data_IF_695082929977
#
_entry.id   IF_695082929977
#
_cell.length_a   1.000
_cell.length_b   1.000
_cell.length_c   1.000
_cell.angle_alpha   90.00
_cell.angle_beta   90.00
_cell.angle_gamma   90.00
#
_symmetry.space_group_name_H-M   'P 1'
#
loop_
_entity.id
_entity.type
_entity.pdbx_description
1 polymer ?
#
# COMPACT_ATOMS: atom_id res chain seq x y z
N UNK A 1 12.57 19.80 0.43
CA UNK A 1 12.87 18.58 -1.24
C UNK A 1 11.52 17.80 -0.63
N UNK A 2 10.70 17.07 -1.27
CA UNK A 2 10.07 16.01 -1.22
C UNK A 2 11.06 14.58 -1.17
N UNK A 3 10.94 14.00 0.20
CA UNK A 3 10.93 12.37 0.49
C UNK A 3 10.33 11.94 -0.62
N UNK A 4 11.36 10.51 -1.06
CA UNK A 4 10.58 9.61 -2.33
C UNK A 4 9.30 8.73 -1.51
N UNK A 5 8.77 8.09 -2.19
CA UNK A 5 7.65 7.60 -1.84
C UNK A 5 8.68 5.79 -1.80
N UNK A 6 8.15 5.36 -0.89
CA UNK A 6 8.93 4.19 -0.52
C UNK A 6 7.46 2.94 -1.01
N UNK A 7 8.17 2.27 -2.10
CA UNK A 7 7.01 0.86 -2.70
C UNK A 7 7.72 -0.23 -2.08
N UNK A 8 7.28 -0.96 -1.78
CA UNK A 8 7.84 -2.87 -1.95
C UNK A 8 6.98 -3.63 -2.23
N UNK A 9 7.53 -4.56 -3.16
CA UNK A 9 6.42 -5.10 -3.83
C UNK A 9 6.74 -6.82 -3.64
N UNK A 10 5.30 -7.62 -3.43
CA UNK A 10 5.67 -8.95 -3.56
C UNK A 10 4.29 -9.71 -4.47
N UNK A 11 4.64 -10.92 -5.23
CA UNK A 11 3.48 -11.47 -5.12
C UNK A 11 2.76 -12.04 -3.90
N UNK A 12 1.76 -12.07 -3.90
CA UNK A 12 0.51 -12.97 -2.96
C UNK A 12 -0.04 -14.33 -3.20
N UNK A 13 0.02 -15.67 -2.66
CA UNK A 13 -1.18 -16.37 -3.28
C UNK A 13 -2.42 -16.25 -2.52
N UNK A 14 -3.69 -16.52 -3.77
CA UNK A 14 -5.20 -16.15 -3.51
C UNK A 14 -5.39 -17.97 -3.50
N UNK A 15 -5.52 -18.64 -2.34
CA UNK A 15 -5.98 -19.36 -2.39
C UNK A 15 -7.80 -19.31 -2.68
N UNK A 16 -7.95 -20.65 -3.64
CA UNK A 16 -9.76 -20.22 -3.81
C UNK A 16 -10.55 -22.15 -3.70
N UNK A 17 -11.48 -21.73 -2.86
CA UNK A 17 -12.34 -22.44 -2.70
C UNK A 17 -13.50 -22.71 -2.61
N UNK A 18 -14.73 -23.41 -2.85
CA UNK A 18 -16.32 -23.70 -3.19
C UNK A 18 -16.71 -24.53 -2.10
N UNK A 19 -17.38 -24.21 -1.74
CA UNK A 19 -18.21 -24.52 -1.01
C UNK A 19 -19.77 -24.10 -0.79
N UNK A 20 -20.98 -25.08 -0.18
CA UNK A 20 -21.71 -24.39 0.00
C UNK A 20 -21.97 -23.61 1.36
N UNK A 21 -23.03 -22.39 1.17
CA UNK A 21 -22.10 -21.58 2.96
C UNK A 21 -23.72 -20.61 2.84
N UNK A 22 -23.92 -20.31 4.34
CA UNK A 22 -24.82 -18.88 4.43
C UNK A 22 -23.66 -17.93 4.50
N UNK A 23 -23.12 -16.83 3.46
CA UNK A 23 -22.48 -15.59 3.49
C UNK A 23 -24.07 -14.14 3.62
N UNK A 24 -23.45 -13.72 4.13
CA UNK A 24 -24.06 -12.21 4.79
C UNK A 24 -23.44 -11.45 4.13
N UNK A 25 -24.23 -10.57 3.31
CA UNK A 25 -23.75 -9.65 1.90
C UNK A 25 -24.56 -8.17 2.37
N UNK A 26 -23.51 -7.59 2.65
CA UNK A 26 -23.53 -5.80 2.65
C UNK A 26 -24.66 -5.44 1.52
N UNK A 27 -25.93 -4.86 1.47
CA UNK A 27 -26.95 -4.74 1.23
C UNK A 27 -27.59 -2.97 1.37
N UNK A 28 -27.74 -2.64 0.25
CA UNK A 28 -28.94 -0.87 0.63
C UNK A 28 -30.43 -1.48 0.89
N UNK A 29 -30.19 -1.05 2.13
CA UNK A 29 -31.64 -1.57 2.62
C UNK A 29 -32.09 -0.28 3.23
N UNK A 30 -32.80 0.63 2.98
CA UNK A 30 -32.76 1.87 3.74
C UNK A 30 -34.27 1.90 4.89
N UNK A 31 -34.54 1.22 4.65
CA UNK A 31 -35.84 0.42 5.56
C UNK A 31 -35.35 0.06 6.75
N UNK A 32 -34.28 -0.30 7.00
CA UNK A 32 -33.65 -1.12 7.70
C UNK A 32 -32.33 -0.78 8.83
N UNK A 33 -32.10 0.13 7.85
CA UNK A 33 -30.94 1.16 8.32
C UNK A 33 -31.91 2.20 9.08
N UNK A 34 -32.98 2.79 8.52
CA UNK A 34 -33.93 3.99 9.43
C UNK A 34 -34.20 3.19 10.87
N UNK A 35 -34.34 2.43 11.02
CA UNK A 35 -34.56 1.55 12.12
C UNK A 35 -33.41 1.16 13.27
N UNK A 36 -32.43 1.25 12.28
CA UNK A 36 -31.30 1.22 13.34
C UNK A 36 -31.05 2.61 13.86
N UNK A 37 -30.66 3.64 13.15
CA UNK A 37 -30.95 4.96 12.97
C UNK A 37 -31.63 5.34 14.37
N UNK A 38 -32.98 5.37 14.23
CA UNK A 38 -34.15 5.29 15.26
C UNK A 38 -33.57 5.15 16.93
N UNK A 39 -33.42 3.77 16.82
CA UNK A 39 -32.48 3.35 17.83
C UNK A 39 -31.05 3.75 18.42
N UNK A 40 -30.70 4.40 17.40
CA UNK A 40 -29.22 5.26 17.62
C UNK A 40 -29.65 6.54 18.34
N UNK A 41 -30.63 7.32 17.74
CA UNK A 41 -31.28 8.31 18.06
C UNK A 41 -31.70 8.42 19.57
N UNK A 42 -32.26 7.54 19.74
CA UNK A 42 -33.18 7.56 21.02
C UNK A 42 -32.00 7.23 22.59
N UNK A 43 -30.86 6.84 21.66
CA UNK A 43 -29.99 5.96 23.02
C UNK A 43 -30.81 5.30 24.34
N UNK A 44 -31.40 4.54 23.65
CA UNK A 44 -32.27 3.30 24.77
C UNK A 44 -32.73 2.59 24.26
N UNK A 45 -33.37 1.07 24.36
CA UNK A 45 -34.10 0.39 24.03
C UNK A 45 -35.44 0.81 23.21
N UNK A 46 -35.33 0.43 21.94
CA UNK A 46 -37.10 0.85 21.32
C UNK A 46 -37.38 -0.58 21.33
N UNK A 47 -38.91 -0.41 20.70
CA UNK A 47 -39.71 -1.87 21.02
C UNK A 47 -40.78 -1.33 19.61
N UNK A 48 -42.36 -1.87 19.13
CA UNK A 48 -42.55 -1.70 18.30
C UNK A 48 -43.99 -0.99 18.11
N UNK A 49 -44.06 -0.34 18.93
CA UNK A 49 -44.47 1.19 19.11
C UNK A 49 -43.85 2.08 19.28
N UNK A 50 -42.56 2.33 19.37
CA UNK A 50 -41.46 3.40 19.00
C UNK A 50 -41.25 3.41 17.42
N UNK A 51 -41.57 2.39 16.99
CA UNK A 51 -41.21 2.38 15.26
C UNK A 51 -42.26 2.58 14.57
N UNK A 52 -43.35 1.95 15.10
CA UNK A 52 -45.10 2.46 14.78
C UNK A 52 -45.04 4.15 14.37
N UNK A 53 -44.58 4.37 15.74
CA UNK A 53 -45.41 5.71 16.05
C UNK A 53 -44.13 6.90 15.51
N UNK A 54 -42.98 6.16 15.06
CA UNK A 54 -42.15 7.05 14.42
C UNK A 54 -41.50 7.00 12.56
N UNK A 55 -42.01 5.66 12.12
CA UNK A 55 -41.98 5.30 10.81
C UNK A 55 -42.58 4.97 10.14
N UNK A 56 -44.02 4.09 10.97
CA UNK A 56 -44.78 3.29 10.50
C UNK A 56 -46.13 3.57 10.46
N UNK A 57 -46.65 4.70 10.62
CA UNK A 57 -47.57 4.75 11.47
C UNK A 57 -48.99 4.65 10.70
N UNK A 58 -48.76 3.96 9.40
CA UNK A 58 -49.87 3.48 9.08
C UNK A 58 -50.34 2.64 8.47
N UNK A 59 -48.60 1.32 9.22
CA UNK A 59 -48.81 0.24 9.02
C UNK A 59 -49.74 -0.81 10.36
N UNK A 60 -50.18 -2.24 9.59
CA UNK A 60 -50.57 -3.15 11.29
C UNK A 60 -49.36 -3.39 11.82
N UNK A 61 -49.96 -3.25 13.14
CA UNK A 61 -49.15 -3.67 13.88
C UNK A 61 -48.45 -4.81 14.19
N UNK A 62 -49.04 -6.04 13.33
CA UNK A 62 -48.38 -7.13 13.47
C UNK A 62 -46.85 -7.19 12.06
N UNK A 63 -47.54 -6.20 11.60
CA UNK A 63 -46.07 -5.83 10.22
C UNK A 63 -45.19 -5.47 11.18
N UNK A 64 -45.08 -4.14 11.91
CA UNK A 64 -44.13 -3.61 12.49
C UNK A 64 -43.43 -4.91 13.56
N UNK A 65 -44.29 -5.49 14.56
CA UNK A 65 -43.56 -6.40 15.02
C UNK A 65 -42.81 -7.43 14.37
N UNK A 66 -42.93 -7.35 12.69
CA UNK A 66 -42.22 -8.53 11.93
C UNK A 66 -40.95 -7.64 11.60
N UNK A 67 -41.18 -6.40 11.27
CA UNK A 67 -40.06 -5.77 11.19
C UNK A 67 -39.08 -5.58 11.79
N UNK A 68 -39.29 -5.27 13.46
CA UNK A 68 -38.56 -5.41 14.92
C UNK A 68 -37.91 -6.73 15.05
N UNK A 69 -38.42 -7.65 14.85
CA UNK A 69 -37.95 -9.27 14.50
C UNK A 69 -37.08 -9.35 13.00
N UNK A 70 -37.29 -8.47 12.19
CA UNK A 70 -35.91 -9.04 10.56
C UNK A 70 -35.11 -7.94 11.39
N UNK A 71 -35.42 -7.02 11.98
CA UNK A 71 -33.93 -6.47 12.72
C UNK A 71 -32.99 -7.00 13.82
N UNK A 72 -33.92 -7.80 14.21
CA UNK A 72 -33.01 -8.89 15.28
C UNK A 72 -32.04 -9.72 14.38
N UNK A 73 -32.98 -10.67 13.58
CA UNK A 73 -32.40 -11.66 12.59
C UNK A 73 -31.40 -10.78 11.69
N UNK A 74 -31.86 -9.81 11.24
CA UNK A 74 -30.02 -9.66 10.46
C UNK A 74 -28.99 -9.05 11.15
N UNK A 75 -29.48 -8.66 13.02
CA UNK A 75 -28.36 -7.89 13.73
C UNK A 75 -27.95 -7.40 13.90
N UNK A 76 -29.45 -6.26 13.88
CA UNK A 76 -29.20 -4.71 13.28
C UNK A 76 -29.37 -4.22 14.97
N UNK A 77 -30.18 -5.34 15.66
CA UNK A 77 -30.73 -4.75 16.83
C UNK A 77 -30.20 -5.92 17.61
N UNK A 78 -29.96 -6.28 19.08
CA UNK A 78 -30.56 -7.10 20.19
C UNK A 78 -31.55 -6.90 20.79
N UNK A 79 -31.73 -8.06 21.29
CA UNK A 79 -33.06 -8.33 22.51
C UNK A 79 -32.54 -8.06 23.51
N UNK A 80 -32.81 -6.83 24.47
CA UNK A 80 -32.55 -7.20 26.13
C UNK A 80 -33.33 -8.19 26.97
N UNK A 81 -32.98 -7.65 28.49
CA UNK A 81 -34.05 -8.97 29.39
C UNK A 81 -35.83 -8.54 29.41
N UNK A 82 -36.29 -7.22 28.71
CA UNK A 82 -37.45 -6.36 28.48
C UNK A 82 -37.71 -7.36 27.66
N UNK A 83 -39.24 -8.02 27.74
CA UNK A 83 -39.57 -8.74 26.58
C UNK A 83 -40.23 -7.70 25.81
N UNK A 84 -40.38 -7.66 24.20
CA UNK A 84 -40.49 -6.92 23.20
C UNK A 84 -39.77 -5.13 23.09
N UNK A 85 -38.83 -5.42 23.72
CA UNK A 85 -37.51 -4.41 23.32
C UNK A 85 -36.20 -4.68 22.81
N UNK A 86 -35.82 -3.75 22.33
CA UNK A 86 -34.64 -3.84 21.48
C UNK A 86 -33.68 -2.96 21.42
N UNK A 87 -32.24 -2.95 21.34
CA UNK A 87 -31.54 -2.20 21.36
C UNK A 87 -30.51 -1.89 20.04
N UNK A 88 -29.89 -1.16 19.75
CA UNK A 88 -29.06 -1.10 18.48
C UNK A 88 -28.08 -1.95 19.50
N UNK A 89 -27.79 -2.69 18.27
CA UNK A 89 -25.97 -3.53 18.57
C UNK A 89 -25.02 -2.95 17.72
N UNK A 90 -23.76 -3.84 17.99
CA UNK A 90 -22.50 -2.90 17.82
C UNK A 90 -22.49 -3.24 16.04
N UNK A 91 -23.34 -4.49 15.55
CA UNK A 91 -23.30 -4.62 14.24
C UNK A 91 -24.42 -3.43 13.24
N UNK A 92 -24.93 -3.66 14.29
CA UNK A 92 -26.12 -2.05 13.92
C UNK A 92 -25.66 -0.63 13.45
N UNK A 93 -24.77 -0.43 14.44
CA UNK A 93 -23.79 0.70 14.71
C UNK A 93 -22.94 0.31 13.13
N UNK A 94 -22.34 -0.34 12.70
CA UNK A 94 -21.35 -0.27 11.74
C UNK A 94 -22.27 -0.49 10.64
N UNK A 95 -23.41 -1.22 11.14
CA UNK A 95 -24.21 -1.17 9.11
C UNK A 95 -24.66 0.27 8.74
N UNK A 96 -24.87 1.44 10.10
CA UNK A 96 -25.46 2.64 10.02
C UNK A 96 -23.54 3.50 9.37
N UNK A 97 -22.42 3.44 9.76
CA UNK A 97 -21.75 3.92 9.46
C UNK A 97 -21.04 3.78 8.15
N UNK A 98 -21.83 2.22 7.74
CA UNK A 98 -21.25 2.08 6.28
C UNK A 98 -22.05 2.13 5.68
N UNK A 99 -23.27 2.54 6.05
CA UNK A 99 -24.44 2.47 5.02
C UNK A 99 -24.75 0.62 4.63
N UNK A 100 -24.64 -0.13 5.08
CA UNK A 100 -24.63 -1.09 4.37
C UNK A 100 -25.54 -2.66 5.48
N UNK A 101 -26.58 -3.21 5.19
CA UNK A 101 -27.24 -4.15 6.03
C UNK A 101 -26.69 -5.43 5.43
N UNK A 102 -26.19 -6.35 6.45
CA UNK A 102 -25.72 -7.45 6.39
C UNK A 102 -26.90 -8.78 6.14
N UNK A 103 -27.24 -8.79 5.23
CA UNK A 103 -28.39 -9.55 4.32
C UNK A 103 -27.94 -11.29 4.31
N UNK A 104 -27.91 -12.38 5.11
CA UNK A 104 -27.78 -13.89 4.29
C UNK A 104 -28.29 -14.31 3.57
N UNK A 105 -27.22 -14.95 2.81
CA UNK A 105 -27.89 -15.89 1.42
C UNK A 105 -26.73 -16.92 1.82
N UNK A 106 -28.24 -17.81 1.18
CA UNK A 106 -27.58 -19.42 1.03
C UNK A 106 -27.36 -19.71 -0.44
N UNK A 107 -25.76 -20.72 -0.49
CA UNK A 107 -25.98 -20.87 -1.81
C UNK A 107 -24.48 -21.64 -2.33
N UNK A 108 -24.08 -21.64 -2.95
CA UNK A 108 -23.16 -22.21 -3.28
C UNK A 108 -21.81 -20.77 -3.51
N UNK A 109 -20.83 -20.64 -2.91
CA UNK A 109 -19.99 -19.84 -2.66
C UNK A 109 -18.81 -20.42 -3.15
N UNK A 110 -17.72 -19.46 -3.74
CA UNK A 110 -16.45 -19.75 -3.92
C UNK A 110 -15.73 -18.37 -3.05
N UNK A 111 -14.51 -18.46 -2.60
CA UNK A 111 -14.04 -17.75 -1.78
C UNK A 111 -12.60 -18.12 -1.71
N UNK A 112 -12.57 -16.34 -1.95
CA UNK A 112 -10.72 -16.03 -2.08
C UNK A 112 -10.29 -15.35 -0.83
N UNK A 113 -8.99 -16.19 -0.56
CA UNK A 113 -8.69 -16.02 0.71
C UNK A 113 -7.31 -16.30 0.47
N UNK A 114 -6.49 -14.94 1.48
CA UNK A 114 -5.27 -15.03 1.59
C UNK A 114 -4.59 -15.01 3.32
N UNK A 115 -3.23 -15.34 3.54
CA UNK A 115 -2.67 -15.62 4.98
C UNK A 115 -1.80 -14.44 4.99
N UNK A 116 -1.49 -13.50 4.16
CA UNK A 116 -1.09 -12.49 4.12
C UNK A 116 -1.06 -11.09 5.59
N UNK A 117 -0.04 -11.62 6.09
CA UNK A 117 0.09 -10.49 7.21
C UNK A 117 0.41 -8.59 7.42
N UNK A 118 -0.07 -8.22 5.90
CA UNK A 118 -0.34 -6.99 5.65
C UNK A 118 -1.51 -6.96 5.21
N UNK A 119 -2.12 -7.96 4.95
CA UNK A 119 -3.70 -7.29 4.44
C UNK A 119 -4.24 -7.56 5.82
N UNK A 120 -5.62 -7.27 6.16
CA UNK A 120 -6.11 -6.81 7.67
C UNK A 120 -7.27 -7.88 7.19
N UNK A 121 -7.70 -8.51 6.38
CA UNK A 121 -9.28 -9.43 6.18
C UNK A 121 -8.51 -10.82 5.10
N UNK A 122 -8.39 -12.05 6.11
CA UNK A 122 -8.07 -13.38 5.00
C UNK A 122 -9.18 -13.43 4.13
N UNK A 123 -10.50 -13.27 3.90
CA UNK A 123 -11.29 -13.03 3.25
C UNK A 123 -11.35 -11.88 2.18
N UNK A 124 -11.10 -12.01 1.56
CA UNK A 124 -10.81 -11.16 -0.09
C UNK A 124 -12.05 -11.05 -0.78
N UNK A 125 -12.62 -12.03 -1.15
CA UNK A 125 -13.61 -12.02 -1.35
C UNK A 125 -14.38 -13.15 -1.49
N UNK A 126 -15.82 -13.15 -1.22
CA UNK A 126 -16.59 -14.55 -1.68
C UNK A 126 -17.72 -14.27 -2.44
N UNK A 127 -17.75 -14.93 -3.59
CA UNK A 127 -18.97 -14.89 -4.75
C UNK A 127 -19.82 -16.17 -4.80
N UNK A 128 -20.92 -15.64 -4.77
CA UNK A 128 -22.04 -16.41 -5.40
C UNK A 128 -21.97 -16.95 -6.45
N UNK A 129 -22.31 -18.71 -6.86
CA UNK A 129 -22.37 -19.14 -7.90
C UNK A 129 -23.75 -19.56 -8.16
N UNK A 130 -23.91 -18.84 -9.36
CA UNK A 130 -25.20 -19.22 -9.96
C UNK A 130 -25.43 -20.70 -10.33
N UNK A 131 -26.35 -21.19 -9.46
CA UNK A 131 -27.15 -22.73 -9.83
C UNK A 131 -27.60 -22.65 -11.33
N UNK A 132 -26.75 -22.50 -12.75
CA UNK A 132 -27.76 -22.81 -13.66
C UNK A 132 -28.76 -23.95 -13.17
N UNK A 133 -29.96 -23.97 -13.85
CA UNK A 133 -31.11 -24.92 -13.73
C UNK A 133 -30.62 -26.35 -13.87
N UNK A 134 -31.04 -27.58 -12.76
CA UNK A 134 -30.47 -28.71 -12.61
C UNK A 134 -30.38 -29.52 -14.25
N UNK A 135 -31.60 -29.06 -15.14
CA UNK A 135 -30.69 -29.73 -16.38
C UNK A 135 -29.65 -29.12 -16.83
N UNK A 136 -29.15 -28.17 -16.78
CA UNK A 136 -27.97 -27.60 -17.62
C UNK A 136 -26.66 -28.15 -16.80
N UNK A 137 -26.88 -27.37 -15.80
CA UNK A 137 -25.64 -28.11 -14.41
C UNK A 137 -25.42 -29.99 -14.64
N UNK A 138 -26.01 -30.89 -15.21
CA UNK A 138 -25.87 -31.69 -15.76
C UNK A 138 -25.26 -32.21 -16.99
N UNK A 139 -25.23 -31.37 -17.76
CA UNK A 139 -24.78 -31.62 -19.36
C UNK A 139 -23.32 -30.69 -19.40
N UNK A 140 -23.25 -29.84 -18.12
CA UNK A 140 -21.83 -29.00 -18.02
C UNK A 140 -21.26 -30.27 -17.40
N UNK A 141 -21.54 -30.32 -16.46
CA UNK A 141 -20.72 -31.38 -15.18
C UNK A 141 -20.28 -32.77 -16.33
N UNK A 142 -20.79 -33.50 -17.45
CA UNK A 142 -20.43 -34.08 -18.33
C UNK A 142 -19.64 -34.05 -18.88
N UNK A 143 -19.86 -32.72 -19.47
CA UNK A 143 -18.52 -32.28 -20.01
C UNK A 143 -17.35 -31.52 -19.61
N UNK A 144 -17.13 -31.38 -18.51
CA UNK A 144 -16.00 -30.52 -17.58
C UNK A 144 -15.84 -32.34 -17.18
N UNK A 145 -16.29 -33.06 -16.53
CA UNK A 145 -16.03 -34.13 -16.02
C UNK A 145 -14.75 -35.11 -16.79
N UNK A 146 -15.47 -35.08 -18.06
CA UNK A 146 -14.68 -35.59 -19.13
C UNK A 146 -13.52 -34.64 -19.54
N UNK A 147 -12.99 -33.48 -19.26
CA UNK A 147 -11.90 -32.92 -19.44
C UNK A 147 -10.99 -32.65 -18.04
N UNK A 148 -11.17 -33.01 -17.21
CA UNK A 148 -10.60 -32.68 -15.72
C UNK A 148 -10.80 -33.90 -14.87
N UNK A 149 -11.42 -34.56 -14.91
CA UNK A 149 -11.82 -35.53 -13.98
C UNK A 149 -12.91 -35.17 -13.09
N UNK A 150 -13.33 -36.19 -11.86
CA UNK A 150 -14.21 -35.78 -10.79
C UNK A 150 -13.05 -35.06 -10.05
N UNK A 151 -13.35 -33.83 -9.29
CA UNK A 151 -13.26 -32.73 -8.68
C UNK A 151 -13.67 -33.42 -7.27
N UNK A 152 -13.04 -34.16 -6.01
CA UNK A 152 -13.14 -34.71 -5.17
C UNK A 152 -13.85 -33.79 -3.97
N UNK A 153 -14.64 -34.12 -3.63
CA UNK A 153 -14.78 -33.04 -2.12
C UNK A 153 -13.85 -33.58 -0.93
N UNK A 154 -13.21 -32.42 -0.60
CA UNK A 154 -12.36 -32.40 0.20
C UNK A 154 -12.52 -31.95 2.20
N UNK A 155 -12.01 -31.65 2.89
CA UNK A 155 -11.89 -30.28 4.22
C UNK A 155 -11.88 -29.45 3.62
N UNK A 156 -12.61 -28.28 4.92
CA UNK A 156 -12.21 -27.03 4.46
C UNK A 156 -11.01 -26.65 4.86
N UNK A 157 -10.10 -25.22 4.34
CA UNK A 157 -9.14 -24.95 4.69
C UNK A 157 -9.32 -24.29 5.85
N UNK A 158 -8.31 -24.62 6.82
CA UNK A 158 -8.03 -23.77 8.41
C UNK A 158 -8.69 -21.98 8.08
N UNK A 159 -7.91 -22.06 6.96
CA UNK A 159 -8.16 -20.26 6.91
C UNK A 159 -9.56 -19.57 5.99
N UNK A 160 -10.12 -20.47 5.54
CA UNK A 160 -11.66 -20.59 5.89
C UNK A 160 -12.40 -20.96 7.00
N UNK A 161 -12.52 -21.95 8.02
CA UNK A 161 -12.87 -21.99 8.81
C UNK A 161 -12.70 -20.91 10.02
N UNK A 162 -11.78 -20.32 9.86
CA UNK A 162 -11.17 -18.74 10.72
C UNK A 162 -11.80 -17.81 10.25
N UNK A 163 -12.10 -17.66 9.34
CA UNK A 163 -12.64 -16.18 8.62
C UNK A 163 -14.60 -16.45 9.24
N UNK A 164 -14.97 -17.78 9.26
CA UNK A 164 -16.52 -17.58 9.87
C UNK A 164 -16.66 -16.76 11.92
N UNK A 165 -15.46 -16.83 12.43
CA UNK A 165 -15.75 -16.23 13.63
C UNK A 165 -15.05 -14.78 13.34
N UNK A 166 -14.97 -14.29 11.83
CA UNK A 166 -14.10 -12.89 11.69
C UNK A 166 -15.76 -11.92 11.57
N UNK A 167 -15.19 -10.40 12.08
CA UNK A 167 -16.50 -9.60 11.48
C UNK A 167 -16.34 -9.82 10.20
N UNK A 168 -17.35 -8.62 9.82
CA UNK A 168 -17.82 -8.71 8.56
C UNK A 168 -16.24 -7.83 7.45
N UNK A 169 -16.42 -8.05 6.58
CA UNK A 169 -15.09 -7.56 5.84
C UNK A 169 -15.65 -7.02 4.51
N UNK A 170 -14.76 -5.56 4.34
CA UNK A 170 -15.05 -5.11 2.82
C UNK A 170 -14.50 -6.12 1.60
N UNK A 171 -15.30 -6.40 0.45
CA UNK A 171 -14.50 -7.13 -0.49
C UNK A 171 -13.41 -6.25 -1.56
N UNK A 172 -12.44 -6.81 -1.55
CA UNK A 172 -11.44 -5.95 -2.55
C UNK A 172 -11.96 -6.16 -3.75
N UNK A 173 -13.33 -6.55 -4.33
CA UNK A 173 -13.45 -6.11 -5.84
C UNK A 173 -14.64 -5.02 -6.08
N UNK A 174 -15.38 -5.07 -4.99
CA UNK A 174 -16.33 -3.80 -4.94
C UNK A 174 -16.98 -3.38 -3.65
N UNK A 175 -15.92 -3.33 -2.72
CA UNK A 175 -16.25 -2.73 -1.61
C UNK A 175 -17.22 -3.03 -0.42
N UNK A 176 -18.29 -4.16 -1.06
CA UNK A 176 -19.53 -4.59 -0.53
C UNK A 176 -18.99 -5.78 0.59
N UNK A 177 -19.68 -5.26 1.95
CA UNK A 177 -19.24 -6.15 3.12
C UNK A 177 -19.41 -7.49 2.92
N UNK A 178 -18.96 -8.21 3.49
CA UNK A 178 -19.38 -10.28 3.63
C UNK A 178 -18.42 -10.22 4.38
N UNK A 179 -19.72 -11.01 5.17
CA UNK A 179 -19.46 -11.93 6.68
C UNK A 179 -20.09 -13.33 6.55
N UNK A 180 -18.95 -14.22 6.81
CA UNK A 180 -19.30 -16.28 6.74
C UNK A 180 -20.37 -16.41 7.88
N UNK A 181 -21.94 -16.69 7.73
CA UNK A 181 -22.26 -16.90 8.94
C UNK A 181 -22.26 -18.86 9.26
N UNK A 182 -22.31 -19.16 8.21
CA UNK A 182 -22.48 -20.86 8.28
C UNK A 182 -21.49 -21.74 7.04
N UNK A 183 -20.72 -22.68 7.44
CA UNK A 183 -19.90 -23.05 6.51
C UNK A 183 -20.30 -24.89 7.14
N UNK A 184 -20.41 -25.73 5.67
CA UNK A 184 -20.35 -26.86 5.94
C UNK A 184 -19.07 -27.50 6.42
N UNK A 185 -19.08 -29.10 6.23
CA UNK A 185 -17.81 -29.75 6.80
C UNK A 185 -16.79 -29.88 5.21
N UNK A 186 -17.28 -29.80 4.04
CA UNK A 186 -16.84 -30.63 3.05
C UNK A 186 -16.62 -28.99 2.08
N UNK A 187 -15.95 -29.29 1.14
CA UNK A 187 -16.37 -28.04 -0.24
C UNK A 187 -14.95 -28.93 -1.20
N UNK A 188 -14.67 -28.15 -1.97
CA UNK A 188 -13.82 -28.34 -3.48
C UNK A 188 -12.78 -27.09 -3.60
N UNK A 189 -11.71 -27.61 -3.80
CA UNK A 189 -10.35 -26.74 -3.86
C UNK A 189 -10.71 -26.35 -5.28
N UNK A 190 -10.30 -24.97 -5.67
CA UNK A 190 -10.16 -24.36 -6.96
C UNK A 190 -9.25 -23.95 -7.36
N UNK A 191 -8.98 -23.85 -8.19
CA UNK A 191 -7.15 -23.17 -9.00
C UNK A 191 -7.00 -22.27 -8.17
N UNK A 192 -5.67 -22.25 -7.34
CA UNK A 192 -5.57 -20.82 -6.74
C UNK A 192 -5.21 -19.85 -7.78
N UNK A 193 -5.35 -18.22 -7.28
CA UNK A 193 -4.88 -17.03 -7.98
C UNK A 193 -3.75 -16.52 -7.55
N UNK A 194 -2.86 -15.65 -8.11
CA UNK A 194 -2.23 -14.84 -7.36
C UNK A 194 -2.44 -12.98 -8.07
N UNK A 195 -1.87 -12.54 -6.56
CA UNK A 195 -2.26 -10.94 -7.16
C UNK A 195 -1.10 -10.45 -6.44
N UNK A 196 -0.52 -8.85 -6.95
CA UNK A 196 0.41 -8.19 -6.97
C UNK A 196 -0.05 -8.04 -5.80
N UNK A 197 0.75 -7.63 -4.47
CA UNK A 197 0.89 -6.69 -3.47
C UNK A 197 2.04 -5.56 -3.07
N UNK A 198 1.67 -4.69 -3.15
CA UNK A 198 2.31 -3.26 -3.14
C UNK A 198 2.62 -2.75 -2.18
N UNK A 199 3.45 -2.01 -1.16
CA UNK A 199 3.38 -1.01 0.10
C UNK A 199 3.76 -0.21 -0.41
N UNK A 200 2.76 0.95 -0.41
CA UNK A 200 3.48 2.64 -0.46
C UNK A 200 3.66 2.75 0.75
N UNK A 201 4.68 3.97 0.92
CA UNK A 201 4.21 4.54 1.99
C UNK A 201 5.01 6.08 1.73
N UNK A 202 4.25 7.28 1.74
CA UNK A 202 4.43 8.77 1.81
C UNK A 202 4.92 9.49 2.77
N UNK A 203 5.95 10.28 3.08
CA UNK A 203 6.37 10.74 3.73
C UNK A 203 5.30 11.52 5.05
N UNK A 204 4.59 12.38 4.14
CA UNK A 204 3.23 13.02 5.29
C UNK A 204 2.24 12.03 5.38
N UNK A 205 1.78 11.11 4.83
CA UNK A 205 0.93 9.90 5.12
C UNK A 205 1.30 8.93 5.50
N UNK A 206 0.08 7.92 6.38
CA UNK A 206 0.01 6.93 6.15
C UNK A 206 0.37 5.86 5.04
N UNK A 207 0.62 4.55 5.54
CA UNK A 207 1.26 3.60 4.99
C UNK A 207 -0.08 3.17 4.15
N UNK A 208 0.16 2.67 2.80
CA UNK A 208 -1.39 1.67 2.14
C UNK A 208 -0.54 0.17 1.35
N UNK A 209 -1.78 -0.48 1.68
CA UNK A 209 -1.47 -1.42 0.24
C UNK A 209 -2.44 -1.51 -0.89
N UNK A 210 -1.64 -2.02 -1.87
CA UNK A 210 -1.87 -1.71 -3.20
C UNK A 210 -1.85 -2.88 -3.39
N UNK A 211 -3.66 -3.69 -3.73
CA UNK A 211 -3.69 -5.09 -4.66
C UNK A 211 -4.07 -4.98 -5.96
N UNK A 212 -3.39 -5.79 -6.89
CA UNK A 212 -3.58 -5.65 -8.07
C UNK A 212 -3.10 -6.90 -8.86
N UNK A 213 -4.21 -7.16 -9.89
CA UNK A 213 -3.82 -8.34 -10.72
C UNK A 213 -5.81 -8.99 -10.82
N UNK A 214 -5.27 -10.17 -11.02
CA UNK A 214 -7.28 -10.93 -11.81
C UNK A 214 -7.31 -11.98 -10.70
N UNK A 215 -8.55 -11.95 -9.93
CA UNK A 215 -9.37 -13.04 -9.86
C UNK A 215 -10.20 -13.60 -11.22
N UNK A 216 -9.49 -15.51 -10.51
CA UNK A 216 -10.20 -15.96 -11.82
C UNK A 216 -11.64 -16.91 -11.41
N UNK A 217 -12.40 -16.72 -12.20
CA UNK A 217 -14.30 -16.97 -12.58
C UNK A 217 -14.64 -16.30 -11.47
N UNK A 218 -15.18 -15.07 -11.25
CA UNK A 218 -15.78 -14.59 -10.88
C UNK A 218 -16.86 -14.05 -11.61
N UNK A 219 -18.56 -14.33 -12.02
CA UNK A 219 -19.57 -14.18 -12.55
C UNK A 219 -19.54 -14.71 -13.99
N UNK A 220 -19.62 -13.67 -15.07
CA UNK A 220 -19.86 -14.05 -16.70
C UNK A 220 -18.54 -14.60 -16.86
N UNK A 221 -17.52 -13.22 -16.92
CA UNK A 221 -16.46 -13.06 -16.91
C UNK A 221 -15.17 -13.89 -16.06
N UNK A 222 -14.79 -14.37 -17.12
CA UNK A 222 -13.47 -15.19 -16.55
C UNK A 222 -12.56 -15.14 -15.77
N UNK A 223 -12.23 -13.56 -15.84
CA UNK A 223 -11.51 -12.48 -14.98
C UNK A 223 -11.64 -11.06 -14.29
N UNK A 224 -11.58 -11.22 -13.55
CA UNK A 224 -11.94 -9.94 -12.42
C UNK A 224 -10.67 -9.09 -12.17
N UNK A 225 -10.66 -7.86 -12.84
CA UNK A 225 -9.43 -7.20 -12.82
C UNK A 225 -9.74 -6.44 -10.98
N UNK A 226 -8.47 -6.77 -10.27
CA UNK A 226 -8.42 -5.88 -9.26
C UNK A 226 -7.77 -4.73 -8.91
N UNK A 227 -7.85 -3.62 -8.38
CA UNK A 227 -7.17 -2.73 -8.00
C UNK A 227 -7.75 -2.12 -6.82
N UNK A 228 -7.34 -2.54 -5.92
CA UNK A 228 -7.72 -2.20 -4.73
C UNK A 228 -6.71 -1.85 -3.67
N UNK A 229 -7.18 -0.54 -2.75
CA UNK A 229 -6.18 -0.23 -1.73
C UNK A 229 -6.67 -0.26 -0.43
N UNK A 230 -5.83 -0.74 0.52
CA UNK A 230 -6.45 -0.70 1.65
C UNK A 230 -5.23 -0.63 2.84
N UNK A 231 -5.82 -0.04 4.32
CA UNK A 231 -4.86 -0.18 5.40
C UNK A 231 -4.31 -0.86 5.70
N UNK A 232 -2.84 -1.25 5.78
CA UNK A 232 -1.76 -2.42 6.45
C UNK A 232 -2.76 -2.84 7.79
N UNK A 233 -2.46 -4.40 7.64
CA UNK A 233 -2.78 -4.84 9.46
C UNK A 233 -2.04 -4.76 10.22
N UNK A 234 -0.69 -4.97 9.49
CA UNK A 234 0.76 -4.86 10.49
C UNK A 234 2.16 -3.65 9.15
N UNK A 235 2.74 -2.72 10.56
CA UNK A 235 3.34 -1.76 10.27
C UNK A 235 5.03 -2.60 9.30
N UNK A 236 5.62 -2.43 8.52
CA UNK A 236 6.56 -2.83 7.93
C UNK A 236 7.76 -2.48 9.30
N UNK A 237 7.37 -0.97 9.54
CA UNK A 237 8.50 -0.22 10.60
C UNK A 237 7.91 0.73 11.19
N UNK A 238 8.38 1.23 12.21
CA UNK A 238 7.24 2.22 13.36
C UNK A 238 6.98 3.30 12.80
N UNK A 239 8.15 4.25 11.89
CA UNK A 239 8.42 5.33 11.09
C UNK A 239 8.45 5.08 9.57
N UNK A 240 8.05 5.97 8.51
CA UNK A 240 8.71 6.37 7.62
C UNK A 240 10.08 6.03 7.41
N UNK A 241 10.69 7.47 8.16
CA UNK A 241 11.79 7.25 8.42
C UNK A 241 12.70 6.13 8.94
N UNK A 242 11.88 5.66 10.03
CA UNK A 242 12.86 4.13 10.41
C UNK A 242 12.96 2.82 8.97
N UNK A 243 11.97 3.14 8.34
CA UNK A 243 12.31 2.04 6.83
C UNK A 243 12.52 2.52 5.77
N UNK A 244 12.86 4.00 5.86
CA UNK A 244 13.95 4.34 4.92
C UNK A 244 14.83 4.24 5.31
N UNK A 245 15.37 4.46 6.12
CA UNK A 245 17.07 4.35 7.16
C UNK A 245 17.07 2.37 6.93
N UNK A 246 16.30 1.83 7.22
CA UNK A 246 16.48 0.49 7.10
C UNK A 246 16.69 -0.55 5.57
N UNK A 247 16.05 0.38 5.02
CA UNK A 247 16.11 0.20 3.43
C UNK A 247 17.62 0.67 2.79
N UNK A 248 18.12 1.86 3.25
CA UNK A 248 19.25 2.60 2.81
C UNK A 248 20.34 2.40 3.11
N UNK A 249 20.54 1.56 4.37
CA UNK A 249 21.38 0.67 5.10
C UNK A 249 21.22 -0.18 4.58
N UNK A 250 20.46 -1.02 4.38
CA UNK A 250 20.30 -2.45 3.69
C UNK A 250 21.02 -2.48 2.17
N UNK A 251 21.14 -1.59 1.38
CA UNK A 251 21.03 -0.96 -0.31
C UNK A 251 22.73 -0.95 -0.19
N UNK A 252 23.24 0.13 0.69
CA UNK A 252 24.05 1.02 0.54
C UNK A 252 25.24 -0.06 1.35
N UNK A 253 24.86 -1.00 2.52
CA UNK A 253 25.71 -1.00 3.45
C UNK A 253 26.51 -0.31 4.55
N UNK A 254 25.52 1.04 4.50
CA UNK A 254 25.81 1.88 5.37
C UNK A 254 26.07 1.43 7.11
N UNK A 255 26.18 2.11 8.07
CA UNK A 255 25.67 2.24 9.18
C UNK A 255 24.27 2.84 9.42
N UNK A 256 23.72 2.07 9.75
CA UNK A 256 22.19 2.82 10.67
C UNK A 256 22.13 3.82 11.44
N UNK A 257 23.58 3.88 12.36
CA UNK A 257 23.57 4.71 13.45
C UNK A 257 24.45 5.90 12.72
N UNK A 258 25.13 6.09 11.32
CA UNK A 258 25.64 6.70 10.61
C UNK A 258 23.99 7.48 9.99
N UNK A 259 23.63 7.13 9.60
CA UNK A 259 22.34 7.54 9.00
C UNK A 259 21.51 8.23 9.81
N UNK A 260 21.35 7.80 11.17
CA UNK A 260 21.45 8.25 11.99
C UNK A 260 21.57 9.61 12.69
N UNK A 261 23.34 9.89 12.83
CA UNK A 261 24.01 11.11 12.69
C UNK A 261 23.36 12.07 12.20
N UNK A 262 23.34 11.65 10.67
CA UNK A 262 23.46 12.52 9.37
C UNK A 262 21.87 13.01 9.68
N UNK A 263 21.06 12.67 9.70
CA UNK A 263 19.50 12.88 10.06
C UNK A 263 19.57 14.07 10.94
N UNK A 264 20.24 13.73 12.46
CA UNK A 264 20.59 14.17 13.47
C UNK A 264 20.65 16.10 13.13
N UNK A 265 21.98 15.94 12.18
CA UNK A 265 22.65 16.95 12.16
C UNK A 265 21.91 18.01 10.92
N UNK A 266 21.52 16.97 9.95
CA UNK A 266 20.54 18.06 8.62
C UNK A 266 19.43 18.33 8.76
N UNK A 267 18.93 17.48 9.50
CA UNK A 267 17.07 17.62 9.74
C UNK A 267 16.82 16.74 8.75
N UNK A 268 17.37 16.23 8.15
CA UNK A 268 16.96 15.63 6.55
C UNK A 268 17.37 13.87 6.16
N UNK A 269 16.57 13.15 5.40
CA UNK A 269 17.25 12.19 5.03
C UNK A 269 17.96 12.05 3.93
N UNK A 270 19.07 11.61 4.14
CA UNK A 270 20.23 11.78 3.56
C UNK A 270 21.10 10.52 3.87
N UNK A 271 21.77 9.77 1.94
CA UNK A 271 23.14 9.00 2.60
C UNK A 271 24.34 9.24 1.84
N UNK A 272 24.87 9.15 2.88
CA UNK A 272 27.15 9.32 2.53
C UNK A 272 27.04 8.66 1.38
N UNK A 273 27.76 9.50 1.23
CA UNK A 273 28.47 9.21 -0.61
C UNK A 273 30.09 9.37 -0.82
N UNK A 274 30.61 8.25 -1.08
CA UNK A 274 32.08 8.57 -1.41
C UNK A 274 32.08 9.13 -3.27
N UNK A 275 32.82 9.54 -3.73
CA UNK A 275 32.92 10.58 -5.28
C UNK A 275 33.01 9.54 -5.70
N UNK A 276 33.74 7.97 -5.78
CA UNK A 276 34.25 7.67 -6.43
C UNK A 276 33.27 6.50 -6.89
N UNK A 277 32.33 6.26 -6.08
CA UNK A 277 31.34 5.78 -6.18
C UNK A 277 30.01 6.33 -7.10
N UNK A 278 29.89 7.63 -7.06
CA UNK A 278 29.11 8.11 -8.05
C UNK A 278 29.47 8.63 -9.44
N UNK A 279 28.26 8.29 -10.33
CA UNK A 279 27.88 8.74 -11.68
C UNK A 279 27.84 10.14 -11.83
N UNK A 280 28.65 10.38 -13.03
CA UNK A 280 28.97 12.43 -13.53
C UNK A 280 26.99 12.88 -13.39
N UNK A 281 26.20 11.94 -13.42
CA UNK A 281 24.95 12.18 -13.29
C UNK A 281 24.60 13.16 -11.54
N UNK A 282 24.77 11.88 -10.66
CA UNK A 282 24.59 11.77 -9.63
C UNK A 282 25.06 12.86 -8.37
N UNK A 283 26.58 13.17 -8.87
CA UNK A 283 27.82 14.22 -8.74
C UNK A 283 26.96 15.55 -9.19
N UNK A 284 26.02 15.89 -10.15
CA UNK A 284 25.58 17.48 -10.42
C UNK A 284 24.76 17.12 -9.50
N UNK A 285 23.16 15.98 -9.64
CA UNK A 285 21.89 16.25 -9.10
C UNK A 285 21.90 16.33 -7.67
N UNK A 286 22.90 15.82 -6.74
CA UNK A 286 23.35 15.18 -5.37
C UNK A 286 22.04 14.28 -5.10
N UNK A 287 21.56 13.53 -5.91
CA UNK A 287 20.56 12.46 -6.08
C UNK A 287 20.89 11.04 -6.52
N UNK A 288 20.83 9.81 -6.32
CA UNK A 288 20.89 8.69 -6.69
C UNK A 288 19.50 7.99 -6.50
N UNK A 289 19.52 7.05 -7.41
CA UNK A 289 18.35 5.74 -7.46
C UNK A 289 19.07 4.55 -6.91
N UNK A 290 18.73 4.31 -5.51
CA UNK A 290 19.79 3.46 -4.81
C UNK A 290 18.67 1.86 -5.09
N UNK A 291 18.98 1.01 -5.82
CA UNK A 291 18.42 -0.32 -5.92
C UNK A 291 18.65 -1.74 -4.84
N UNK A 292 17.34 -1.85 -4.34
CA UNK A 292 16.86 -2.10 -3.01
C UNK A 292 17.17 -4.20 -3.54
N UNK A 293 18.06 -4.69 -3.75
CA UNK A 293 17.69 -6.37 -3.90
C UNK A 293 16.37 -6.67 -3.17
N UNK A 294 16.37 -8.07 -2.97
CA UNK A 294 15.08 -8.63 -2.50
C UNK A 294 15.40 -8.74 -1.09
N UNK A 295 14.51 -8.28 -0.24
CA UNK A 295 14.39 -8.03 1.03
C UNK A 295 14.00 -8.50 2.09
N UNK A 296 13.88 -9.19 2.56
CA UNK A 296 13.61 -9.67 3.96
C UNK A 296 13.46 -9.56 5.52
N UNK A 297 12.33 -9.03 5.48
CA UNK A 297 11.59 -8.37 7.16
C UNK A 297 11.30 -9.51 7.69
N UNK A 298 11.94 -10.26 8.81
CA UNK A 298 11.48 -11.31 10.04
C UNK A 298 10.05 -11.62 9.39
N UNK A 299 9.18 -11.89 10.21
CA UNK A 299 8.10 -12.09 10.12
C UNK A 299 6.74 -12.00 9.12
N UNK A 300 7.13 -10.94 8.02
CA UNK A 300 6.28 -9.76 7.11
C UNK A 300 6.58 -11.10 6.12
N UNK A 301 7.63 -10.91 5.72
CA UNK A 301 8.25 -12.19 4.52
C UNK A 301 8.95 -11.66 3.72
N UNK A 302 8.87 -11.76 2.13
CA UNK A 302 10.01 -11.69 1.78
C UNK A 302 9.80 -9.86 0.18
N UNK A 303 10.03 -9.45 0.16
CA UNK A 303 9.70 -8.35 -0.84
C UNK A 303 10.60 -8.81 -2.18
N UNK A 304 10.43 -8.10 -3.43
CA UNK A 304 10.79 -8.58 -4.81
C UNK A 304 11.61 -6.92 -4.77
N UNK A 305 12.75 -7.13 -5.23
CA UNK A 305 14.15 -5.79 -5.77
C UNK A 305 13.07 -4.75 -6.01
N UNK A 306 13.72 -3.49 -5.38
CA UNK A 306 13.19 -2.45 -5.70
C UNK A 306 13.76 -0.97 -6.15
N UNK A 307 13.41 -0.05 -6.20
CA UNK A 307 14.20 1.44 -6.28
C UNK A 307 13.77 2.26 -4.82
N UNK A 308 14.65 2.56 -4.37
CA UNK A 308 14.61 3.89 -3.53
C UNK A 308 14.64 5.27 -4.26
N UNK A 309 13.98 5.72 -5.45
CA UNK A 309 14.02 7.14 -6.34
C UNK A 309 14.45 8.27 -5.54
N UNK A 310 15.43 8.65 -6.10
CA UNK A 310 16.00 10.29 -5.92
C UNK A 310 16.24 10.41 -4.08
N UNK A 311 16.89 9.62 -3.73
CA UNK A 311 17.85 9.60 -2.43
C UNK A 311 18.59 10.39 -2.04
N UNK A 312 18.53 11.13 -1.39
CA UNK A 312 19.80 12.74 -1.33
C UNK A 312 20.78 12.13 -1.16
N UNK A 313 21.98 12.98 -1.58
CA UNK A 313 23.05 12.52 -0.92
C UNK A 313 23.89 13.72 -0.42
N UNK A 314 25.10 13.14 0.42
CA UNK A 314 25.60 13.69 1.11
C UNK A 314 27.15 13.51 1.26
N UNK A 315 28.33 14.49 0.78
CA UNK A 315 29.66 13.68 1.39
C UNK A 315 30.24 13.43 2.42
N UNK A 316 30.62 11.83 2.44
CA UNK A 316 30.67 10.54 3.45
C UNK A 316 31.63 11.65 4.78
N UNK A 317 32.21 13.04 4.27
CA UNK A 317 33.42 13.55 4.74
C UNK A 317 34.07 14.68 4.33
N UNK A 318 34.85 15.56 4.78
CA UNK A 318 35.33 17.18 4.05
C UNK A 318 36.26 16.71 3.18
N UNK A 319 36.85 15.54 2.90
CA UNK A 319 38.14 15.22 1.99
C UNK A 319 36.76 15.05 1.10
N UNK A 320 36.40 13.72 1.07
CA UNK A 320 34.93 13.63 0.24
C UNK A 320 34.70 15.00 -0.83
N UNK A 321 33.87 15.67 0.45
CA UNK A 321 33.12 17.20 -0.34
C UNK A 321 34.51 17.96 -1.12
N UNK A 322 35.46 18.14 -0.29
CA UNK A 322 36.29 18.67 -1.06
C UNK A 322 36.62 18.19 -2.54
N UNK A 323 36.86 16.90 -2.55
CA UNK A 323 36.89 16.31 -3.97
C UNK A 323 35.85 16.44 -5.04
N UNK A 324 35.14 15.92 -4.14
CA UNK A 324 33.55 16.25 -5.07
C UNK A 324 33.20 17.63 -5.75
N UNK A 325 33.69 18.68 -4.78
CA UNK A 325 33.63 20.27 -4.78
C UNK A 325 34.48 20.57 -6.10
N UNK A 326 35.77 19.90 -5.99
CA UNK A 326 36.85 20.58 -7.14
C UNK A 326 36.00 19.84 -8.12
N UNK A 327 35.68 18.44 -8.49
CA UNK A 327 35.52 18.20 -9.44
C UNK A 327 34.03 18.78 -9.90
N UNK A 328 33.28 19.25 -9.41
CA UNK A 328 31.82 19.74 -10.34
C UNK A 328 32.72 21.71 -10.69
N UNK A 329 33.58 22.27 -9.74
CA UNK A 329 34.46 23.61 -10.19
C UNK A 329 35.28 23.45 -11.73
N UNK A 330 35.69 22.09 -11.90
CA UNK A 330 36.31 21.87 -13.12
C UNK A 330 35.13 21.17 -14.23
N UNK A 331 34.35 20.67 -13.87
CA UNK A 331 33.06 20.43 -14.92
C UNK A 331 31.93 21.35 -15.17
N UNK A 332 31.84 22.12 -14.60
CA UNK A 332 31.49 23.89 -14.69
C UNK A 332 31.81 24.50 -15.96
N UNK A 333 32.82 24.29 -16.17
CA UNK A 333 33.54 25.06 -16.93
C UNK A 333 33.09 24.56 -18.24
N UNK A 334 31.83 25.21 -19.54
CA UNK A 334 31.51 24.29 -20.51
C UNK A 334 31.88 25.64 -21.80
N UNK A 335 32.28 26.74 -21.42
CA UNK A 335 32.80 27.97 -22.43
C UNK A 335 33.59 28.47 -22.09
N UNK A 336 34.16 30.12 -22.51
CA UNK A 336 35.33 30.66 -22.12
C UNK A 336 35.07 31.29 -20.62
N UNK A 337 35.59 31.66 -19.88
CA UNK A 337 35.49 31.57 -18.41
C UNK A 337 36.60 32.89 -17.86
N UNK A 338 36.33 34.02 -17.17
CA UNK A 338 37.38 34.56 -16.76
C UNK A 338 36.98 34.64 -15.17
N UNK A 339 38.50 34.57 -14.63
CA UNK A 339 38.60 34.64 -13.00
C UNK A 339 37.59 35.34 -11.95
N UNK A 340 36.69 36.04 -12.62
CA UNK A 340 35.39 36.40 -11.70
C UNK A 340 34.47 35.85 -12.01
N UNK A 341 34.06 35.17 -13.41
CA UNK A 341 33.56 33.93 -13.44
C UNK A 341 33.81 33.11 -13.00
N UNK A 342 34.65 32.17 -12.60
CA UNK A 342 35.85 31.09 -11.55
C UNK A 342 34.79 31.39 -10.22
N UNK A 343 35.30 32.50 -9.91
CA UNK A 343 34.84 33.16 -8.55
C UNK A 343 33.39 33.13 -8.28
N UNK A 344 32.52 33.42 -8.59
CA UNK A 344 30.96 32.95 -9.07
C UNK A 344 30.31 31.92 -8.64
N UNK A 345 31.41 30.87 -9.79
CA UNK A 345 30.97 29.86 -10.08
C UNK A 345 31.48 28.90 -8.52
N UNK A 346 32.53 29.57 -8.09
CA UNK A 346 33.09 28.93 -6.64
C UNK A 346 31.83 28.80 -5.84
N UNK A 347 31.72 30.30 -5.96
CA UNK A 347 30.89 30.83 -4.81
C UNK A 347 29.26 29.52 -4.79
N UNK A 348 28.62 30.09 -6.00
CA UNK A 348 27.48 28.85 -6.48
C UNK A 348 27.50 27.07 -6.07
N UNK A 349 29.02 26.67 -6.58
CA UNK A 349 29.10 25.55 -5.64
C UNK A 349 29.37 25.22 -4.20
N UNK A 350 29.84 26.59 -3.39
CA UNK A 350 29.89 26.27 -2.01
C UNK A 350 28.92 26.18 -1.62
N UNK A 351 27.10 26.87 -2.37
CA UNK A 351 26.09 27.02 -1.36
C UNK A 351 25.41 25.40 -1.95
N UNK A 352 25.90 24.75 -2.79
CA UNK A 352 25.32 23.25 -2.18
C UNK A 352 25.86 22.51 -1.71
N UNK A 353 27.32 22.61 -0.72
CA UNK A 353 27.75 21.87 0.30
C UNK A 353 27.57 22.35 1.94
N UNK A 354 26.50 22.77 2.25
CA UNK A 354 25.74 23.51 3.70
C UNK A 354 26.36 22.90 4.52
N UNK A 355 27.27 21.83 4.58
CA UNK A 355 27.69 20.85 5.82
C UNK A 355 29.33 20.67 5.91
N UNK A 356 29.80 21.50 5.07
CA UNK A 356 31.07 21.12 4.73
C UNK A 356 32.28 22.56 4.65
N UNK A 357 33.21 22.30 5.27
CA UNK A 357 33.98 23.44 4.64
C UNK A 357 35.10 23.44 3.76
N UNK A 358 34.43 24.15 2.28
CA UNK A 358 35.14 23.53 1.19
C UNK A 358 36.61 24.98 0.74
N UNK A 359 38.04 23.98 0.19
CA UNK A 359 38.52 24.60 -0.06
C UNK A 359 38.74 24.43 -1.47
N UNK A 360 38.13 25.31 -2.40
CA UNK A 360 38.13 25.16 -3.81
C UNK A 360 39.06 25.84 -4.53
N UNK A 361 39.63 25.41 -5.86
CA UNK A 361 40.53 25.86 -6.26
C UNK A 361 40.40 27.39 -6.76
N UNK A 362 41.50 28.31 -6.41
CA UNK A 362 41.67 29.72 -7.28
C UNK A 362 41.42 29.86 -8.51
N UNK A 363 41.10 30.78 -9.10
CA UNK A 363 41.14 31.17 -10.81
C UNK A 363 42.86 30.54 -11.27
N UNK A 364 44.03 30.98 -10.14
CA UNK A 364 44.73 30.50 -11.03
C UNK A 364 45.55 29.42 -10.68
N UNK A 365 44.93 28.28 -9.66
CA UNK A 365 45.52 27.15 -9.12
C UNK A 365 44.57 26.26 -10.77
N UNK A 366 43.58 26.83 -10.83
CA UNK A 366 42.56 26.19 -12.00
C UNK A 366 43.29 26.23 -13.35
N UNK A 367 43.81 27.50 -13.64
CA UNK A 367 44.67 28.08 -14.97
C UNK A 367 46.06 27.32 -14.73
N UNK A 368 46.48 26.72 -13.82
CA UNK A 368 47.93 26.07 -13.46
C UNK A 368 47.27 25.24 -14.16
N UNK A 369 47.06 24.51 -13.49
CA UNK A 369 46.13 23.21 -14.26
C UNK A 369 45.83 22.76 -15.49
N UNK A 370 45.17 24.01 -16.00
CA UNK A 370 45.11 23.95 -17.48
C UNK A 370 46.16 23.75 -18.48
N UNK A 371 47.02 24.67 -17.67
CA UNK A 371 48.53 25.19 -18.03
C UNK A 371 49.20 23.84 -18.31
N UNK A 372 49.40 23.18 -16.90
CA UNK A 372 50.37 22.20 -16.94
C UNK A 372 50.36 20.87 -16.96
N UNK A 373 48.71 20.45 -16.45
CA UNK A 373 48.29 19.35 -15.88
C UNK A 373 47.44 18.33 -17.56
N UNK A 374 47.13 17.62 -17.77
CA UNK A 374 46.78 17.00 -18.67
C UNK A 374 45.67 17.50 -19.51
N UNK A 375 45.82 18.26 -20.45
CA UNK A 375 44.75 19.08 -21.33
C UNK A 375 43.57 17.61 -21.57
N UNK A 376 42.34 18.58 -21.37
CA UNK A 376 40.99 18.07 -21.65
C UNK A 376 40.53 18.98 -22.41
N UNK A 377 38.93 19.04 -22.80
CA UNK A 377 38.35 19.38 -23.62
C UNK A 377 37.89 20.51 -22.88
N UNK A 378 37.90 21.27 -21.34
CA UNK A 378 37.96 21.66 -20.68
C UNK A 378 38.91 22.85 -20.45
N UNK A 379 40.02 22.59 -20.65
CA UNK A 379 41.68 23.42 -20.76
C UNK A 379 41.11 24.76 -21.78
N UNK A 380 41.03 24.54 -23.08
CA UNK A 380 40.48 25.49 -23.80
C UNK A 380 40.08 26.73 -23.08
N UNK A 381 38.93 26.36 -22.60
CA UNK A 381 38.20 27.74 -22.26
C UNK A 381 38.63 28.44 -20.90
N UNK A 382 39.71 28.16 -20.61
CA UNK A 382 40.90 29.08 -19.35
C UNK A 382 41.67 29.79 -20.30
N UNK A 383 42.24 28.96 -20.94
CA UNK A 383 43.11 29.48 -22.13
C UNK A 383 43.26 30.33 -22.78
N UNK A 384 41.89 30.38 -23.37
CA UNK A 384 41.63 31.26 -24.54
C UNK A 384 41.91 32.70 -23.86
N UNK A 385 41.09 32.62 -22.56
CA UNK A 385 40.65 34.38 -22.07
C UNK A 385 42.26 34.60 -21.57
N UNK A 386 43.08 33.81 -21.00
CA UNK A 386 44.49 34.07 -20.63
C UNK A 386 45.16 34.18 -21.90
N UNK A 387 45.17 33.81 -22.96
CA UNK A 387 46.16 34.22 -24.10
C UNK A 387 45.78 35.46 -24.36
N UNK A 388 44.62 36.11 -24.50
CA UNK A 388 43.82 37.68 -24.70
C UNK A 388 43.86 38.56 -23.77
N UNK A 389 44.70 37.75 -22.45
CA UNK A 389 45.16 38.91 -21.88
C UNK A 389 43.61 39.41 -20.43
N UNK A 390 42.84 38.47 -20.44
CA UNK A 390 41.79 38.62 -20.07
C UNK A 390 41.79 37.97 -18.24
N UNK A 391 43.21 37.62 -17.74
CA UNK A 391 43.60 37.21 -16.70
C UNK A 391 44.11 38.39 -15.61
N UNK A 392 43.71 39.26 -15.41
CA UNK A 392 44.11 40.65 -14.80
C UNK A 392 43.82 41.29 -13.36
#
# INVERSE_FOLDING_TARGET
MGHPMIQLKRSISVKCFESQATVAVGRQRPEFLAIAQLAADFGRPINAQDIHHELLRNCPEAMVRLVLKRSLDLGLLESVEQEGYAQLSIAGEQALQVGQVLVPEEGVWRFYLTNDRLIPHSLLHAHRLETDSAHKSRDDNRKKAEKTGPQRACPLPDLLKACKRSTAAPSIVDGQLQQIRELPSLGINVRDCTLELAYEWTPDGPPLIKLTGDLIGIGKKDKQKIDASLPPSTKVADSYEHLWKLLAAFASQADITELDQWHDYTGHLVLPATLADLSPIERKQFTRDLAIPEWRRGYIGTFNPTVLSAVPLVPASDTEANEWAKWLQWDAIQDDVTPADLDQMGDDIRSQFLYHDLKLATPNELLAKALHGKRDTRSPYLLAPYDLGLWS
#
